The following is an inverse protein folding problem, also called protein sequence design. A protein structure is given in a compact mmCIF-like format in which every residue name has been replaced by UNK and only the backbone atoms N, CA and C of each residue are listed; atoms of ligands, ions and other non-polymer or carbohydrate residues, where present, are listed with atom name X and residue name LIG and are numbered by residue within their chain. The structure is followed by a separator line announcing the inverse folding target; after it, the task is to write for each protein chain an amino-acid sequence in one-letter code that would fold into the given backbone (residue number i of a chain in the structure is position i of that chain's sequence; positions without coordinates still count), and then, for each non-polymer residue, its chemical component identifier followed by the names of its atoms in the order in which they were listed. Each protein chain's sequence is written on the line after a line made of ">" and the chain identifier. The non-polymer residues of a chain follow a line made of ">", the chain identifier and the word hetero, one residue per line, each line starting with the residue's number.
data_IF_653495485675
#
_entry.id   IF_653495485675
#
_cell.length_a   1.000
_cell.length_b   1.000
_cell.length_c   1.000
_cell.angle_alpha   90.00
_cell.angle_beta   90.00
_cell.angle_gamma   90.00
#
_symmetry.space_group_name_H-M   'P 1'
#
loop_
_entity.id
_entity.type
_entity.pdbx_description
1 polymer ?
#
# COMPACT_ATOMS: atom_id res chain seq x y z
N UNK A 1 -12.86 -3.19 -21.50
CA UNK A 1 -13.77 -2.45 -22.26
C UNK A 1 -13.38 -2.43 -23.17
N UNK A 2 -12.16 -2.13 -24.39
CA UNK A 2 -11.49 -1.74 -25.25
C UNK A 2 -12.61 -2.99 -26.15
N UNK A 3 -12.17 -3.99 -25.80
CA UNK A 3 -12.37 -5.36 -26.32
C UNK A 3 -13.97 -5.71 -26.07
N UNK A 4 -14.82 -5.36 -25.59
CA UNK A 4 -16.12 -4.71 -25.29
C UNK A 4 -16.61 -4.05 -26.53
N UNK A 5 -16.24 -2.48 -26.77
CA UNK A 5 -16.39 -1.45 -27.41
C UNK A 5 -15.79 -2.12 -28.71
N UNK A 6 -15.33 -2.83 -29.27
CA UNK A 6 -14.94 -3.33 -30.67
C UNK A 6 -15.64 -4.11 -30.85
N UNK A 7 -15.96 -5.08 -30.02
CA UNK A 7 -17.29 -6.02 -30.64
C UNK A 7 -18.34 -5.37 -31.05
N UNK A 8 -18.89 -4.49 -30.10
CA UNK A 8 -20.46 -3.52 -30.32
C UNK A 8 -20.50 -2.84 -31.49
N UNK A 9 -19.18 -1.84 -31.74
CA UNK A 9 -18.95 -0.35 -32.45
C UNK A 9 -17.98 -0.84 -33.60
N UNK A 10 -17.29 -1.43 -33.74
CA UNK A 10 -15.79 -1.89 -34.64
C UNK A 10 -16.55 -2.00 -36.25
N UNK A 11 -17.85 -2.51 -36.08
CA UNK A 11 -18.40 -2.17 -37.57
C UNK A 11 -18.93 -0.67 -38.02
N UNK A 12 -19.09 0.29 -36.85
CA UNK A 12 -19.91 1.65 -37.24
C UNK A 12 -18.76 2.34 -37.13
N UNK A 13 -17.81 2.55 -36.07
CA UNK A 13 -16.38 3.38 -35.84
C UNK A 13 -15.38 3.53 -36.09
N UNK A 14 -14.46 4.23 -36.54
CA UNK A 14 -13.10 4.08 -37.01
C UNK A 14 -12.46 3.27 -35.22
N UNK A 15 -11.44 2.62 -35.31
CA UNK A 15 -10.92 2.37 -34.05
C UNK A 15 -10.23 3.23 -33.52
N UNK A 16 -9.70 3.91 -33.54
CA UNK A 16 -8.73 5.24 -32.80
C UNK A 16 -10.04 5.81 -32.23
N UNK A 17 -11.23 5.90 -32.10
CA UNK A 17 -12.67 6.60 -31.77
C UNK A 17 -12.60 5.43 -30.45
N UNK A 18 -12.99 4.26 -30.98
CA UNK A 18 -13.16 3.76 -29.92
C UNK A 18 -12.50 3.26 -28.44
N UNK A 19 -11.02 3.67 -28.94
CA UNK A 19 -10.26 3.80 -27.91
C UNK A 19 -10.32 5.30 -27.05
N UNK A 20 -10.37 6.17 -27.96
CA UNK A 20 -10.83 7.11 -26.77
C UNK A 20 -12.32 7.64 -25.89
N UNK A 21 -13.25 6.71 -26.67
CA UNK A 21 -14.39 6.35 -25.89
C UNK A 21 -14.29 5.49 -24.37
N UNK A 22 -13.41 4.54 -25.16
CA UNK A 22 -13.37 3.29 -23.85
C UNK A 22 -12.11 4.47 -22.65
N UNK A 23 -11.00 4.81 -23.14
CA UNK A 23 -10.61 5.67 -21.83
C UNK A 23 -11.71 6.72 -21.61
N UNK A 24 -12.28 7.80 -21.86
CA UNK A 24 -13.37 8.29 -21.41
C UNK A 24 -13.88 7.57 -20.58
N UNK A 25 -14.92 6.51 -21.15
CA UNK A 25 -15.64 5.62 -19.79
C UNK A 25 -14.86 5.36 -18.59
N UNK A 26 -13.59 4.98 -18.76
CA UNK A 26 -13.08 4.36 -17.82
C UNK A 26 -12.46 5.27 -16.73
N UNK A 27 -11.98 6.89 -17.23
CA UNK A 27 -11.92 7.75 -16.45
C UNK A 27 -12.94 8.44 -16.09
N UNK A 28 -14.25 8.39 -16.65
CA UNK A 28 -15.53 8.51 -15.98
C UNK A 28 -16.03 7.60 -15.12
N UNK A 29 -15.52 6.00 -14.73
CA UNK A 29 -16.24 5.66 -14.02
C UNK A 29 -15.20 5.58 -12.76
N UNK A 30 -13.87 5.53 -13.22
CA UNK A 30 -12.75 5.99 -11.82
C UNK A 30 -13.28 7.60 -11.05
N UNK A 31 -13.49 8.24 -11.47
CA UNK A 31 -13.91 9.83 -11.29
C UNK A 31 -14.97 9.89 -10.15
N UNK A 32 -15.94 8.76 -10.72
CA UNK A 32 -17.03 8.82 -9.82
C UNK A 32 -17.32 7.58 -8.59
N UNK A 33 -16.46 6.48 -9.17
CA UNK A 33 -15.85 5.33 -8.16
C UNK A 33 -15.42 5.83 -6.61
N UNK A 34 -14.32 6.79 -7.28
CA UNK A 34 -13.17 6.52 -5.99
C UNK A 34 -13.76 8.01 -4.91
N UNK A 35 -14.58 9.10 -5.45
CA UNK A 35 -15.36 9.69 -4.31
C UNK A 35 -16.50 9.61 -3.20
N UNK A 36 -17.39 8.33 -4.21
CA UNK A 36 -18.42 7.11 -3.69
C UNK A 36 -17.54 6.53 -2.80
N UNK A 37 -16.61 5.93 -3.10
CA UNK A 37 -15.70 4.72 -2.02
C UNK A 37 -15.32 5.98 -0.95
N UNK A 38 -14.58 7.31 -1.48
CA UNK A 38 -14.38 7.87 -0.04
C UNK A 38 -15.29 8.36 1.05
N UNK A 39 -16.77 8.93 0.71
CA UNK A 39 -17.60 8.96 1.26
C UNK A 39 -18.27 7.74 2.12
N UNK A 40 -17.69 6.64 1.53
CA UNK A 40 -18.33 5.12 2.32
C UNK A 40 -16.93 4.72 3.58
N UNK A 41 -15.52 5.10 3.04
CA UNK A 41 -14.78 5.32 4.31
C UNK A 41 -14.58 6.53 5.21
N UNK A 42 -14.90 7.41 4.74
CA UNK A 42 -15.38 8.68 6.33
C UNK A 42 -16.46 7.62 7.16
N UNK A 43 -17.41 7.30 6.52
CA UNK A 43 -18.52 6.61 7.28
C UNK A 43 -18.02 5.22 8.06
N UNK A 44 -17.19 4.34 7.58
CA UNK A 44 -16.69 3.26 8.14
C UNK A 44 -15.66 3.46 8.92
N UNK A 45 -15.03 4.30 9.22
CA UNK A 45 -13.78 4.77 10.02
C UNK A 45 -14.58 4.52 11.13
N UNK A 46 -15.51 6.15 11.12
CA UNK A 46 -16.31 6.67 12.27
C UNK A 46 -17.16 5.89 13.26
N UNK A 47 -18.02 4.73 12.12
CA UNK A 47 -18.48 3.69 12.98
C UNK A 47 -17.85 2.68 13.64
N UNK A 48 -16.27 2.03 13.29
CA UNK A 48 -15.77 1.25 13.69
C UNK A 48 -15.09 1.84 14.77
N UNK A 49 -14.21 3.03 14.87
CA UNK A 49 -13.42 3.74 16.00
C UNK A 49 -14.36 4.06 17.10
N UNK A 50 -15.41 4.30 16.70
CA UNK A 50 -17.27 4.40 17.92
C UNK A 50 -17.10 3.20 18.72
N UNK A 51 -17.16 2.05 17.37
CA UNK A 51 -17.22 0.68 18.18
C UNK A 51 -15.45 0.62 19.36
N UNK A 52 -15.08 0.89 18.81
CA UNK A 52 -13.46 0.11 19.69
C UNK A 52 -13.72 1.06 20.94
N UNK A 53 -14.36 2.05 21.09
CA UNK A 53 -14.30 3.30 21.87
C UNK A 53 -16.14 2.91 23.07
N UNK A 54 -16.43 1.92 22.43
CA UNK A 54 -17.59 1.90 23.35
C UNK A 54 -18.69 2.68 23.31
N UNK A 55 -18.51 3.51 21.87
CA UNK A 55 -19.79 4.60 21.41
C UNK A 55 -20.65 4.08 20.59
N UNK A 56 -21.67 5.03 20.23
CA UNK A 56 -22.23 4.74 19.03
C UNK A 56 -21.53 5.68 18.01
N UNK A 57 -21.18 5.20 17.00
CA UNK A 57 -21.01 6.01 15.27
C UNK A 57 -22.20 6.71 14.96
N UNK A 58 -22.39 7.48 13.99
CA UNK A 58 -23.13 8.32 13.42
C UNK A 58 -24.16 7.77 13.22
N UNK A 59 -25.33 7.89 13.56
CA UNK A 59 -26.81 6.72 13.91
C UNK A 59 -27.91 7.63 13.22
N UNK A 60 -27.69 9.22 13.04
CA UNK A 60 -29.08 9.66 12.66
C UNK A 60 -29.30 10.32 10.95
N UNK A 61 -28.33 10.57 10.82
CA UNK A 61 -28.75 10.93 8.90
C UNK A 61 -28.75 9.41 8.17
N UNK A 62 -29.97 9.07 8.07
CA UNK A 62 -30.58 8.43 7.07
C UNK A 62 -30.26 6.97 7.87
N UNK A 63 -30.59 5.71 7.76
CA UNK A 63 -30.27 4.28 7.99
C UNK A 63 -28.68 3.90 8.46
N UNK A 64 -28.99 3.56 9.40
CA UNK A 64 -27.46 3.19 10.11
C UNK A 64 -26.44 4.84 10.37
N UNK A 65 -26.84 5.83 9.56
CA UNK A 65 -25.92 6.55 9.67
C UNK A 65 -25.53 6.82 7.97
N UNK A 66 -25.43 5.89 7.22
CA UNK A 66 -24.74 5.75 5.72
C UNK A 66 -25.03 7.35 5.04
N UNK A 67 -25.85 7.91 5.48
CA UNK A 67 -26.30 9.33 4.49
C UNK A 67 -25.26 10.15 5.43
N UNK A 68 -24.50 10.28 6.19
CA UNK A 68 -23.74 11.16 6.71
C UNK A 68 -22.54 11.18 6.01
N UNK A 69 -21.99 10.44 5.29
CA UNK A 69 -20.90 11.03 4.58
C UNK A 69 -21.47 12.21 3.66
N UNK A 70 -22.39 11.99 2.68
CA UNK A 70 -23.15 12.48 1.74
C UNK A 70 -24.08 14.08 2.92
N UNK A 71 -24.06 14.30 3.59
CA UNK A 71 -24.42 15.58 4.30
C UNK A 71 -22.90 16.16 4.65
N UNK A 72 -22.10 15.12 4.93
CA UNK A 72 -20.63 15.91 5.28
C UNK A 72 -20.13 16.44 3.93
N UNK A 73 -19.87 15.70 2.63
CA UNK A 73 -19.69 16.53 1.52
C UNK A 73 -20.75 17.67 1.14
N UNK A 74 -22.11 17.45 1.02
CA UNK A 74 -23.03 18.95 1.13
C UNK A 74 -22.49 19.86 1.76
N UNK A 75 -22.46 19.45 3.26
CA UNK A 75 -21.40 21.11 4.03
C UNK A 75 -20.20 21.34 3.83
N UNK A 76 -19.08 20.72 3.04
CA UNK A 76 -17.88 20.91 2.23
C UNK A 76 -18.54 22.13 1.26
N UNK A 77 -19.44 21.84 0.22
CA UNK A 77 -19.39 22.10 -0.87
C UNK A 77 -20.59 23.70 -0.69
N UNK A 78 -21.81 23.94 0.24
CA UNK A 78 -22.06 25.05 0.60
C UNK A 78 -21.19 25.81 1.73
N UNK A 79 -19.52 25.57 2.66
CA UNK A 79 -19.18 26.00 3.29
C UNK A 79 -18.10 27.31 2.48
N UNK A 80 -18.07 28.72 3.26
CA UNK A 80 -17.62 29.97 2.53
C UNK A 80 -16.04 29.09 2.44
N UNK A 81 -15.48 29.45 0.93
CA UNK A 81 -14.21 29.04 0.56
C UNK A 81 -12.98 30.99 1.17
N UNK A 82 -12.70 30.73 2.02
CA UNK A 82 -11.96 31.28 2.91
C UNK A 82 -10.74 31.34 2.75
N UNK A 83 -9.63 32.19 1.69
CA UNK A 83 -7.91 32.27 1.60
C UNK A 83 -7.69 33.63 2.33
N UNK A 84 -6.63 32.95 3.09
CA UNK A 84 -5.97 34.33 4.02
C UNK A 84 -5.33 35.53 3.15
N UNK A 85 -5.59 36.57 3.56
CA UNK A 85 -4.76 37.77 2.80
C UNK A 85 -2.91 38.01 2.29
N UNK A 86 -3.01 37.12 3.35
CA UNK A 86 -1.08 37.04 3.27
C UNK A 86 -0.44 35.68 2.63
N UNK A 87 -2.00 35.09 2.25
CA UNK A 87 -1.32 33.75 1.61
C UNK A 87 -1.08 33.77 0.27
N UNK A 88 -0.37 32.90 -0.98
CA UNK A 88 -0.10 33.01 -2.05
C UNK A 88 -1.37 32.73 -2.93
N UNK A 89 -2.36 32.94 -3.38
CA UNK A 89 -3.91 32.61 -4.22
C UNK A 89 -3.23 31.46 -4.94
N UNK A 90 -2.57 31.68 -5.56
CA UNK A 90 -2.31 30.67 -7.09
C UNK A 90 -1.51 29.10 -6.29
N UNK A 91 -0.46 29.23 -5.15
CA UNK A 91 -0.24 28.08 -4.75
C UNK A 91 -1.28 27.08 -3.96
N UNK A 92 -2.11 28.44 -2.96
CA UNK A 92 -2.87 27.94 -2.17
C UNK A 92 -4.14 27.26 -2.85
N UNK A 93 -4.82 27.65 -4.33
CA UNK A 93 -5.49 26.99 -4.81
C UNK A 93 -5.27 25.50 -5.37
N UNK A 94 -3.72 25.24 -6.15
CA UNK A 94 -3.43 24.37 -6.71
C UNK A 94 -2.87 23.50 -5.72
N UNK A 95 -2.30 23.86 -4.61
CA UNK A 95 -1.89 22.82 -3.44
C UNK A 95 -2.75 21.26 -3.52
N UNK A 96 -4.06 21.58 -3.12
CA UNK A 96 -4.98 20.51 -3.01
C UNK A 96 -5.06 19.41 -3.78
N UNK A 97 -4.69 20.21 -5.42
CA UNK A 97 -4.86 19.14 -6.78
C UNK A 97 -3.85 18.27 -6.53
N UNK A 98 -2.72 19.15 -6.21
CA UNK A 98 -1.01 18.42 -6.58
C UNK A 98 -0.98 17.61 -5.65
N UNK A 99 -1.65 17.59 -5.00
CA UNK A 99 -1.56 16.45 -3.84
C UNK A 99 -2.81 15.18 -3.76
N UNK A 100 -3.66 15.39 -4.81
CA UNK A 100 -4.62 14.67 -4.88
C UNK A 100 -4.84 14.26 -6.22
N UNK A 101 -4.20 14.65 -7.32
CA UNK A 101 -4.59 14.31 -8.82
C UNK A 101 -3.52 12.96 -8.66
N UNK A 102 -2.23 12.70 -8.07
CA UNK A 102 -1.58 11.45 -7.92
C UNK A 102 -2.01 10.68 -7.70
N UNK A 103 -2.51 10.37 -6.48
CA UNK A 103 -3.54 9.75 -6.37
C UNK A 103 -4.81 8.83 -6.97
N UNK A 104 -5.10 9.66 -7.77
CA UNK A 104 -6.14 9.20 -8.21
C UNK A 104 -5.71 8.99 -9.84
N UNK A 105 -4.44 9.33 -10.01
CA UNK A 105 -3.77 8.68 -11.31
C UNK A 105 -3.83 6.94 -10.54
N UNK A 106 -3.16 6.99 -9.34
CA UNK A 106 -2.90 5.39 -9.10
C UNK A 106 -4.04 4.35 -9.44
N UNK A 107 -5.39 4.87 -9.35
CA UNK A 107 -6.41 4.04 -9.78
C UNK A 107 -6.68 3.46 -11.21
N UNK A 108 -5.66 3.99 -12.69
CA UNK A 108 -5.51 4.03 -13.46
C UNK A 108 -4.76 2.71 -14.07
N UNK A 109 -3.88 2.14 -13.11
CA UNK A 109 -3.38 1.20 -13.02
C UNK A 109 -3.59 -0.54 -12.80
N UNK A 110 -4.45 0.26 -11.10
CA UNK A 110 -4.65 -0.71 -10.65
C UNK A 110 -5.58 -1.59 -10.83
N UNK A 111 -5.54 -3.19 -11.15
CA UNK A 111 -6.61 -4.46 -12.11
C UNK A 111 -7.37 -4.26 -11.24
N UNK A 112 -8.73 -3.91 -11.26
CA UNK A 112 -10.18 -4.56 -10.26
C UNK A 112 -10.54 -5.55 -10.10
N UNK A 113 -10.19 -6.52 -11.35
CA UNK A 113 -10.53 -8.21 -11.59
C UNK A 113 -10.00 -8.53 -12.92
N UNK A 114 -9.98 -10.04 -13.03
CA UNK A 114 -9.55 -10.72 -14.08
C UNK A 114 -9.92 -10.58 -15.55
N UNK A 115 -9.12 -9.76 -15.97
CA UNK A 115 -9.10 -8.72 -17.24
C UNK A 115 -9.93 -7.31 -16.89
N UNK A 116 -10.12 -6.80 -15.85
CA UNK A 116 -10.61 -5.32 -15.28
C UNK A 116 -9.42 -4.71 -14.92
N UNK A 117 -8.66 -4.81 -16.30
CA UNK A 117 -7.75 -2.95 -16.04
C UNK A 117 -7.95 -1.96 -16.68
N UNK A 118 -8.28 -0.99 -16.34
CA UNK A 118 -8.40 0.29 -17.06
C UNK A 118 -6.90 0.72 -17.80
N UNK A 119 -5.48 0.57 -17.93
CA UNK A 119 -4.67 0.65 -18.62
C UNK A 119 -3.79 -0.21 -18.14
N UNK A 120 -3.78 -1.24 -19.54
CA UNK A 120 -2.30 -2.15 -19.02
C UNK A 120 -0.93 -1.92 -19.18
N UNK A 121 -0.33 -1.60 -18.48
CA UNK A 121 0.82 -0.65 -18.37
C UNK A 121 2.36 -1.99 -18.08
N UNK A 122 2.89 -2.55 -19.07
CA UNK A 122 4.27 -3.51 -18.33
C UNK A 122 4.90 -2.94 -17.29
N UNK A 123 5.39 -1.87 -16.68
CA UNK A 123 5.66 -1.26 -15.82
C UNK A 123 4.76 -1.03 -14.90
N UNK A 124 3.85 -1.22 -14.36
CA UNK A 124 3.01 -0.74 -13.59
C UNK A 124 2.96 -0.43 -11.98
N UNK A 125 3.91 -1.55 -11.57
CA UNK A 125 5.27 -0.62 -10.50
C UNK A 125 5.60 -0.02 -9.98
N UNK A 126 6.42 0.68 -11.11
CA UNK A 126 7.31 1.80 -11.26
C UNK A 126 6.79 2.96 -11.38
N UNK A 127 5.31 2.89 -12.41
CA UNK A 127 3.93 3.75 -12.11
C UNK A 127 3.86 4.51 -10.92
N UNK A 128 2.88 3.54 -10.40
CA UNK A 128 2.67 3.66 -8.87
C UNK A 128 4.03 4.56 -7.82
N UNK A 129 4.68 3.80 -7.84
CA UNK A 129 6.23 4.80 -6.97
C UNK A 129 6.48 6.11 -7.67
N UNK A 130 6.55 5.87 -9.16
CA UNK A 130 6.93 7.91 -9.54
C UNK A 130 5.57 8.48 -8.79
N UNK A 131 4.63 8.10 -8.89
CA UNK A 131 3.48 9.05 -8.94
C UNK A 131 3.18 9.74 -7.74
N UNK A 132 3.33 8.22 -6.53
CA UNK A 132 3.25 8.47 -5.05
C UNK A 132 3.99 10.19 -4.70
N UNK A 133 5.50 10.01 -5.26
CA UNK A 133 6.44 10.67 -4.77
C UNK A 133 5.76 12.19 -5.09
N UNK A 134 5.18 12.37 -5.83
CA UNK A 134 4.50 13.82 -6.65
C UNK A 134 3.56 14.27 -5.20
N UNK A 135 2.77 13.46 -4.72
CA UNK A 135 2.26 14.30 -3.26
C UNK A 135 3.18 14.76 -2.48
N UNK A 136 3.98 14.52 -2.22
CA UNK A 136 5.05 15.15 -1.25
C UNK A 136 4.95 17.04 -1.55
N UNK A 137 5.01 17.28 -2.84
CA UNK A 137 4.99 18.99 -3.39
C UNK A 137 3.91 19.39 -3.33
N UNK A 138 3.02 18.25 -3.50
CA UNK A 138 1.25 19.05 -3.01
C UNK A 138 1.15 19.42 -1.65
N UNK A 139 2.08 18.50 -0.68
CA UNK A 139 1.51 19.02 0.29
C UNK A 139 2.72 20.34 1.05
N UNK A 140 4.26 20.48 0.38
CA UNK A 140 4.81 21.53 0.77
C UNK A 140 4.01 22.65 -0.24
N UNK A 141 3.42 22.75 -0.55
CA UNK A 141 2.70 23.78 -1.77
C UNK A 141 1.51 24.22 -0.74
N UNK A 142 1.20 23.41 0.15
CA UNK A 142 -0.32 23.43 1.20
C UNK A 142 0.39 24.38 2.27
N UNK A 143 1.54 23.68 2.61
CA UNK A 143 2.00 24.68 3.76
C UNK A 143 2.61 25.90 3.31
N UNK A 144 3.61 26.04 2.16
CA UNK A 144 3.95 26.87 1.92
C UNK A 144 3.37 28.29 1.40
N UNK A 145 2.33 27.76 0.99
CA UNK A 145 1.13 28.69 0.03
C UNK A 145 -0.34 29.73 1.55
N UNK A 146 0.28 29.21 2.24
CA UNK A 146 -0.82 29.54 3.37
C UNK A 146 -0.14 30.28 4.23
N UNK A 147 1.12 30.60 4.59
CA UNK A 147 2.39 31.52 5.02
C UNK A 147 1.65 32.20 6.31
N UNK A 148 1.46 31.00 7.02
CA UNK A 148 1.89 30.71 8.93
C UNK A 148 3.15 29.81 8.92
N UNK A 149 3.50 29.74 9.65
CA UNK A 149 4.86 29.39 10.75
C UNK A 149 4.60 27.87 10.66
N UNK A 150 3.52 27.75 11.45
CA UNK A 150 2.79 26.88 12.20
C UNK A 150 2.17 25.83 10.79
N UNK A 151 2.27 26.00 9.87
CA UNK A 151 1.56 24.99 8.63
C UNK A 151 2.97 24.59 8.05
N UNK A 152 3.79 25.90 7.72
CA UNK A 152 4.96 25.62 7.02
C UNK A 152 6.16 24.48 8.03
N UNK A 153 6.25 24.31 8.88
CA UNK A 153 6.14 23.16 9.89
C UNK A 153 5.75 21.84 9.75
N UNK A 154 4.66 22.27 9.89
CA UNK A 154 3.63 20.81 9.85
C UNK A 154 4.14 19.75 8.41
N UNK A 155 4.07 21.12 7.06
CA UNK A 155 4.28 20.61 5.63
C UNK A 155 5.88 19.94 5.39
N UNK A 156 6.52 20.73 6.49
CA UNK A 156 7.97 20.25 6.35
C UNK A 156 8.33 18.76 7.30
N UNK A 157 7.29 18.43 8.21
CA UNK A 157 7.34 17.35 8.73
C UNK A 157 6.57 16.26 8.09
N UNK A 158 5.73 16.46 7.01
CA UNK A 158 5.14 15.66 6.81
C UNK A 158 6.01 15.33 5.15
N UNK A 159 6.67 15.93 4.72
CA UNK A 159 7.40 15.89 3.62
C UNK A 159 8.84 14.93 4.28
N UNK A 160 9.34 15.06 5.27
CA UNK A 160 10.28 14.34 5.74
C UNK A 160 10.31 13.27 6.10
N UNK A 161 8.93 13.21 6.86
CA UNK A 161 8.10 11.76 7.11
C UNK A 161 8.02 10.72 5.97
N UNK A 162 7.12 11.22 4.77
CA UNK A 162 7.18 10.74 3.55
C UNK A 162 7.75 9.94 2.49
N UNK A 163 8.63 10.87 2.52
CA UNK A 163 10.18 10.93 2.03
C UNK A 163 11.10 9.70 2.72
N UNK A 164 11.18 9.62 4.00
CA UNK A 164 11.86 8.79 4.92
C UNK A 164 11.21 7.54 4.64
N UNK A 165 10.02 7.28 4.44
CA UNK A 165 9.28 5.78 4.37
C UNK A 165 8.91 5.49 3.02
N UNK A 166 9.30 6.16 2.14
CA UNK A 166 9.15 6.27 0.62
C UNK A 166 9.97 5.33 0.06
N UNK A 167 11.47 5.04 0.44
CA UNK A 167 12.73 4.77 0.34
C UNK A 167 12.15 3.38 0.83
N UNK A 168 12.36 2.87 2.00
CA UNK A 168 12.01 1.10 2.12
C UNK A 168 10.78 0.83 1.73
N UNK A 169 9.95 1.61 1.38
CA UNK A 169 8.89 0.97 0.77
C UNK A 169 8.91 0.99 -1.03
N UNK A 170 9.55 1.09 -1.27
CA UNK A 170 9.60 1.31 -2.86
C UNK A 170 11.05 -0.51 -2.74
N UNK A 171 11.96 -0.52 -1.92
CA UNK A 171 13.04 -1.23 -1.57
C UNK A 171 11.79 -2.52 -1.47
N UNK A 172 11.03 -2.56 -0.27
CA UNK A 172 10.33 -3.64 -0.38
C UNK A 172 9.32 -3.95 -1.82
N UNK A 173 8.83 -3.26 -2.48
CA UNK A 173 8.14 -3.58 -3.50
C UNK A 173 9.19 -3.82 -5.00
N UNK A 174 10.50 -3.88 -4.77
CA UNK A 174 11.39 -3.89 -5.59
C UNK A 174 11.70 -5.47 -5.10
N UNK A 175 11.93 -6.03 -4.02
CA UNK A 175 12.05 -7.06 -3.48
C UNK A 175 11.10 -8.45 -4.22
N UNK A 176 9.64 -7.72 -4.31
CA UNK A 176 8.74 -8.53 -4.85
C UNK A 176 8.67 -8.26 -6.75
N UNK A 177 9.28 -7.60 -7.08
CA UNK A 177 9.29 -7.41 -8.39
C UNK A 177 10.63 -8.31 -8.82
N UNK A 178 11.69 -8.87 -8.03
CA UNK A 178 12.89 -9.68 -8.20
C UNK A 178 12.14 -11.13 -7.90
N UNK A 179 10.96 -11.44 -7.10
CA UNK A 179 10.84 -12.26 -6.91
C UNK A 179 9.78 -12.82 -7.71
N UNK A 180 8.99 -12.23 -8.63
CA UNK A 180 8.32 -12.40 -9.63
C UNK A 180 8.56 -12.32 -10.92
N UNK A 181 9.41 -11.79 -11.09
CA UNK A 181 10.53 -11.59 -12.55
C UNK A 181 9.34 -10.53 -13.46
N UNK A 182 8.54 -9.47 -12.72
CA UNK A 182 7.99 -8.72 -13.70
C UNK A 182 7.40 -7.38 -12.68
N UNK A 183 7.23 -6.57 -13.66
CA UNK A 183 6.53 -5.45 -12.78
C UNK A 183 4.51 -5.27 -13.06
N UNK A 184 4.10 -5.23 -13.77
CA UNK A 184 3.01 -5.83 -14.41
C UNK A 184 1.99 -6.65 -13.39
N UNK A 185 1.21 -5.27 -12.64
CA UNK A 185 0.27 -5.72 -11.61
C UNK A 185 -0.65 -6.45 -11.80
N UNK A 186 -0.99 -6.96 -13.03
CA UNK A 186 -2.11 -7.75 -13.09
C UNK A 186 -1.58 -9.45 -13.09
N UNK A 187 -0.29 -8.98 -13.86
CA UNK A 187 0.84 -10.40 -14.04
C UNK A 187 0.97 -11.09 -12.34
N UNK A 188 1.34 -10.10 -10.91
CA UNK A 188 1.17 -10.19 -9.84
C UNK A 188 -0.01 -11.50 -9.23
N UNK A 189 -1.29 -10.93 -9.85
CA UNK A 189 -2.42 -11.53 -9.21
C UNK A 189 -2.59 -13.14 -9.77
N UNK A 190 -2.25 -13.13 -11.12
CA UNK A 190 -2.01 -14.25 -11.83
C UNK A 190 -1.08 -15.01 -10.79
N UNK A 191 0.09 -15.23 -10.91
CA UNK A 191 1.22 -15.81 -10.43
C UNK A 191 0.68 -16.08 -9.02
N UNK A 192 -0.03 -15.64 -8.44
CA UNK A 192 -0.95 -16.24 -7.09
C UNK A 192 -1.87 -16.79 -7.06
N UNK A 193 -2.18 -17.12 -8.11
CA UNK A 193 -2.84 -18.36 -8.50
C UNK A 193 -2.20 -19.55 -8.15
N UNK A 194 -3.10 -20.62 -7.56
CA UNK A 194 -2.32 -22.03 -6.76
C UNK A 194 -2.23 -22.04 -5.17
N UNK A 195 -1.58 -23.42 -5.09
CA UNK A 195 -1.40 -23.83 -3.55
C UNK A 195 -0.51 -22.85 -3.14
N UNK A 196 -0.78 -22.85 -1.61
CA UNK A 196 0.01 -22.08 -0.90
C UNK A 196 1.65 -23.03 -0.40
N UNK A 197 2.80 -21.89 -0.60
CA UNK A 197 4.15 -22.31 -0.70
C UNK A 197 4.75 -23.41 -2.05
N UNK A 198 3.98 -23.69 -3.18
CA UNK A 198 4.55 -24.21 -4.06
C UNK A 198 3.96 -23.99 -5.76
N UNK A 199 2.89 -22.81 -5.50
CA UNK A 199 2.55 -21.94 -6.35
C UNK A 199 2.14 -22.77 -7.40
N UNK A 200 2.44 -22.25 -8.78
CA UNK A 200 1.74 -22.74 -10.08
C UNK A 200 2.34 -23.95 -10.52
N UNK A 201 3.35 -24.86 -10.21
CA UNK A 201 4.02 -25.89 -10.45
C UNK A 201 2.95 -27.43 -10.31
N UNK A 202 1.76 -27.62 -9.66
CA UNK A 202 0.98 -28.02 -8.65
C UNK A 202 0.67 -28.48 -10.42
N UNK A 203 0.17 -27.15 -11.23
CA UNK A 203 -1.05 -27.20 -12.10
C UNK A 203 -0.40 -28.02 -13.12
N UNK A 204 0.80 -27.82 -13.00
CA UNK A 204 1.60 -29.29 -14.03
C UNK A 204 1.04 -30.74 -13.55
N UNK A 205 1.26 -30.66 -12.24
CA UNK A 205 0.91 -31.94 -11.70
C UNK A 205 -0.73 -32.19 -11.72
N UNK A 206 -1.83 -31.20 -12.33
CA UNK A 206 -2.91 -31.52 -12.48
C UNK A 206 -4.41 -31.78 -10.96
N UNK A 207 -3.48 -30.54 -10.10
CA UNK A 207 -3.99 -30.78 -8.98
C UNK A 207 -4.99 -29.07 -9.24
N UNK A 208 -6.00 -28.97 -8.85
CA UNK A 208 -7.33 -27.47 -9.57
C UNK A 208 -6.46 -26.06 -8.24
N UNK A 209 -6.56 -25.25 -9.23
CA UNK A 209 -6.30 -24.27 -8.76
C UNK A 209 -6.93 -23.84 -7.19
N UNK A 210 -6.18 -23.39 -6.48
CA UNK A 210 -7.34 -23.45 -5.25
C UNK A 210 -6.53 -21.82 -5.05
N UNK A 211 -6.40 -20.96 -5.49
CA UNK A 211 -6.35 -19.32 -5.57
C UNK A 211 -5.62 -19.04 -3.90
N UNK A 212 -4.86 -19.65 -3.44
CA UNK A 212 -4.40 -19.64 -1.87
C UNK A 212 -2.84 -19.28 -1.57
N UNK A 213 -2.09 -19.23 -3.82
CA UNK A 213 -0.50 -18.71 -3.62
C UNK A 213 -0.34 -17.73 -3.25
N UNK A 214 -0.94 -17.04 -2.08
CA UNK A 214 -0.70 -15.50 -1.74
C UNK A 214 0.90 -15.42 -1.27
N UNK A 215 1.84 -14.30 -1.63
CA UNK A 215 2.96 -14.15 -1.50
C UNK A 215 3.73 -13.98 -0.03
N UNK A 216 2.52 -13.01 0.47
CA UNK A 216 2.82 -13.52 2.20
C UNK A 216 2.69 -14.30 2.99
N UNK A 217 2.39 -15.60 2.61
CA UNK A 217 2.81 -17.06 3.31
C UNK A 217 4.64 -17.16 2.92
N UNK A 218 5.25 -16.76 1.72
CA UNK A 218 6.47 -17.00 1.60
C UNK A 218 7.41 -15.79 2.60
N UNK A 219 8.56 -16.11 3.31
CA UNK A 219 9.52 -15.41 4.23
C UNK A 219 10.07 -14.06 3.44
N UNK A 220 9.90 -13.61 2.03
CA UNK A 220 10.13 -12.73 1.20
C UNK A 220 9.25 -11.94 1.20
N UNK A 221 7.88 -12.19 1.06
CA UNK A 221 6.25 -11.68 0.68
C UNK A 221 5.66 -11.66 2.30
N UNK A 222 6.24 -11.99 3.38
CA UNK A 222 5.73 -11.74 4.75
C UNK A 222 6.48 -10.77 5.01
N UNK A 223 7.66 -10.37 5.01
CA UNK A 223 8.70 -9.06 5.81
C UNK A 223 8.52 -8.29 4.66
N UNK A 224 8.41 -8.31 3.35
CA UNK A 224 8.20 -7.23 2.12
C UNK A 224 7.26 -6.75 2.50
N UNK A 225 5.55 -7.34 2.95
CA UNK A 225 3.97 -7.08 3.21
C UNK A 225 4.87 -6.21 4.38
N UNK A 226 5.08 -6.89 5.63
CA UNK A 226 4.63 -5.76 7.23
C UNK A 226 5.88 -4.57 6.81
N UNK A 227 7.14 -4.67 5.65
CA UNK A 227 7.49 -3.06 5.44
C UNK A 227 6.77 -2.15 5.08
N UNK A 228 6.30 -2.72 3.70
CA UNK A 228 5.53 -2.06 2.93
C UNK A 228 4.45 -1.47 3.86
N UNK A 229 3.39 -1.96 4.22
CA UNK A 229 2.40 -1.86 5.25
C UNK A 229 2.66 -0.55 6.11
N UNK A 230 3.62 -1.17 7.19
CA UNK A 230 4.33 0.12 7.93
C UNK A 230 4.45 1.39 7.44
N UNK A 231 5.02 1.39 5.80
CA UNK A 231 5.80 2.09 5.61
C UNK A 231 4.52 3.17 4.86
N UNK A 232 3.50 2.21 4.25
CA UNK A 232 2.05 3.08 3.69
C UNK A 232 1.20 3.49 5.11
N UNK A 233 1.44 3.06 6.31
CA UNK A 233 0.32 3.86 7.36
C UNK A 233 1.42 4.98 7.32
N UNK A 234 2.37 4.79 7.85
CA UNK A 234 3.40 5.84 7.88
C UNK A 234 2.76 7.64 7.19
N UNK A 235 3.02 6.93 5.49
CA UNK A 235 3.00 7.77 4.46
C UNK A 235 1.26 8.20 4.54
N UNK A 236 0.19 7.24 4.90
CA UNK A 236 -1.02 7.53 4.97
C UNK A 236 -1.42 8.52 6.00
N UNK A 237 -0.60 9.32 6.54
CA UNK A 237 -0.31 9.85 8.02
C UNK A 237 -1.50 9.79 8.77
N UNK A 238 -1.50 8.31 9.08
CA UNK A 238 -2.91 7.81 9.85
C UNK A 238 -2.01 7.44 11.45
N UNK A 239 -2.93 7.49 12.78
CA UNK A 239 -2.76 7.25 13.93
C UNK A 239 -2.00 5.79 13.84
N UNK A 240 -0.46 5.25 14.39
CA UNK A 240 0.09 5.37 15.09
C UNK A 240 1.11 7.34 14.43
N UNK A 241 1.28 7.42 13.46
CA UNK A 241 2.28 7.69 12.46
C UNK A 241 1.66 9.44 11.98
N UNK A 242 0.46 9.95 13.03
CA UNK A 242 -0.22 11.18 12.19
C UNK A 242 0.55 12.40 12.61
N UNK A 243 1.93 12.34 12.54
CA UNK A 243 2.72 13.79 13.27
C UNK A 243 2.37 15.18 12.57
N UNK A 244 2.28 14.88 11.26
CA UNK A 244 1.82 16.07 10.39
C UNK A 244 0.61 16.74 10.68
N UNK A 245 -0.15 15.90 11.30
CA UNK A 245 -1.86 16.49 11.36
C UNK A 245 -1.69 16.85 13.03
N UNK A 246 -1.10 16.24 14.11
CA UNK A 246 -1.17 16.49 15.33
C UNK A 246 -1.84 17.71 16.14
N UNK A 247 -2.72 17.83 16.39
CA UNK A 247 -3.41 18.83 17.21
C UNK A 247 -2.91 19.53 18.03
N UNK A 248 -2.04 18.31 18.89
CA UNK A 248 -1.37 19.22 20.19
C UNK A 248 0.06 19.82 19.47
N UNK A 249 0.65 19.52 18.66
CA UNK A 249 1.89 20.54 18.34
C UNK A 249 1.47 21.60 17.04
N UNK A 250 0.89 21.09 16.10
CA UNK A 250 0.77 22.19 15.18
C UNK A 250 -0.87 22.07 14.56
N UNK A 251 -1.60 22.18 15.40
CA UNK A 251 -2.97 22.20 14.99
C UNK A 251 -3.94 21.54 14.33
N UNK A 252 -3.07 21.75 12.54
CA UNK A 252 -3.83 20.95 11.51
C UNK A 252 -2.61 20.66 10.73
N UNK A 253 -1.40 20.91 11.35
CA UNK A 253 -0.13 21.32 9.88
C UNK A 253 -0.47 21.85 9.00
N UNK A 254 -0.68 21.36 7.49
CA UNK A 254 -0.37 22.03 6.42
C UNK A 254 -1.71 22.56 5.96
N UNK A 255 -2.38 21.39 6.30
CA UNK A 255 -4.26 21.95 6.12
C UNK A 255 -4.74 23.01 6.83
N UNK A 256 -4.34 23.81 8.06
CA UNK A 256 -4.75 24.48 9.05
C UNK A 256 -5.42 25.59 7.97
N UNK A 257 -4.79 26.42 7.46
CA UNK A 257 -5.67 27.58 6.53
C UNK A 257 -6.67 27.31 5.78
N UNK A 258 -7.08 26.22 5.38
CA UNK A 258 -7.52 25.49 3.60
C UNK A 258 -9.44 25.92 4.68
N UNK A 259 -9.79 26.18 4.14
CA UNK A 259 -11.56 26.29 4.33
C UNK A 259 -12.52 24.94 3.20
N UNK A 260 -13.70 24.68 3.98
CA UNK A 260 -14.63 24.05 2.78
C UNK A 260 -13.63 23.08 1.29
N UNK A 261 -14.35 23.03 0.05
CA UNK A 261 -14.09 22.06 -0.46
C UNK A 261 -12.25 21.95 -0.36
N UNK A 262 -12.03 23.27 -0.51
CA UNK A 262 -9.75 23.21 -0.79
C UNK A 262 -9.52 21.75 0.36
N UNK A 263 -10.15 22.07 2.03
CA UNK A 263 -10.24 21.39 3.17
C UNK A 263 -10.40 19.44 2.51
N UNK A 264 -11.70 19.69 2.10
CA UNK A 264 -12.25 18.36 1.75
C UNK A 264 -11.37 17.69 0.83
N UNK A 265 -10.61 18.26 -0.55
CA UNK A 265 -9.73 17.49 -1.23
C UNK A 265 -8.69 17.12 -0.74
N UNK A 266 -7.94 17.78 0.37
CA UNK A 266 -6.99 17.21 1.31
C UNK A 266 -7.27 15.89 1.77
N UNK A 267 -8.38 16.10 2.40
CA UNK A 267 -8.73 14.90 3.09
C UNK A 267 -9.31 13.65 2.44
N UNK A 268 -9.63 13.96 1.18
CA UNK A 268 -9.96 12.90 0.09
C UNK A 268 -8.69 12.37 -0.57
N UNK A 269 -7.81 13.14 -0.63
CA UNK A 269 -6.75 12.74 -1.45
C UNK A 269 -5.84 11.47 -0.05
N UNK A 270 -5.75 12.13 1.10
CA UNK A 270 -5.25 11.39 2.23
C UNK A 270 -6.30 9.93 2.61
N UNK A 271 -7.69 9.65 2.19
CA UNK A 271 -8.21 8.60 2.12
C UNK A 271 -7.88 7.55 1.29
N UNK A 272 -7.75 8.28 -0.43
CA UNK A 272 -7.34 7.87 -1.40
C UNK A 272 -6.65 6.94 -1.45
N UNK A 273 -5.78 7.52 -0.89
CA UNK A 273 -4.25 7.35 -0.78
C UNK A 273 -4.03 5.83 -0.02
N UNK A 274 -4.53 6.05 0.93
CA UNK A 274 -4.66 4.94 2.17
C UNK A 274 -5.41 3.76 1.30
N UNK A 275 -6.31 3.71 0.76
CA UNK A 275 -6.98 2.66 -0.08
C UNK A 275 -6.73 2.18 -1.38
N UNK A 276 -5.77 2.70 -2.09
CA UNK A 276 -5.05 2.65 -3.46
C UNK A 276 -3.71 1.71 -2.68
N UNK A 277 -3.34 2.49 -1.98
CA UNK A 277 -1.85 1.30 -1.53
C UNK A 277 -2.32 0.16 -0.44
N UNK A 278 -3.16 0.26 0.02
CA UNK A 278 -4.29 -0.91 0.44
C UNK A 278 -4.52 -2.05 -0.25
N UNK A 279 -5.09 -1.29 -1.59
CA UNK A 279 -5.20 -2.14 -2.99
C UNK A 279 -4.26 -2.78 -3.30
N UNK A 280 -3.08 -1.56 -3.67
CA UNK A 280 -1.47 -2.00 -4.19
C UNK A 280 -1.03 -3.32 -3.33
N UNK A 281 -1.34 -3.48 -2.00
CA UNK A 281 -0.68 -4.09 -0.95
C UNK A 281 -1.70 -5.65 -1.03
N UNK A 282 -2.88 -4.94 -1.51
CA UNK A 282 -3.63 -6.89 -1.46
C UNK A 282 -3.37 -7.53 -2.86
N UNK A 283 -3.22 -6.65 -4.13
CA UNK A 283 -2.58 -6.97 -5.39
C UNK A 283 -0.99 -7.74 -4.97
N UNK A 284 -0.30 -7.22 -4.59
CA UNK A 284 0.94 -7.54 -4.47
C UNK A 284 1.41 -8.46 -3.82
N UNK A 285 0.59 -8.54 -2.65
CA UNK A 285 0.97 -9.57 -1.89
C UNK A 285 -0.11 -10.47 -1.29
N UNK A 286 -1.35 -10.38 -1.15
CA UNK A 286 -2.63 -11.14 -0.80
C UNK A 286 -3.19 -11.63 -2.22
N UNK A 287 -2.55 -11.92 -2.68
CA UNK A 287 -3.78 -12.67 -4.36
C UNK A 287 -4.19 -11.43 -5.07
N UNK A 288 -4.41 -10.63 -4.98
CA UNK A 288 -5.49 -9.28 -5.78
C UNK A 288 -6.49 -10.17 -5.79
N UNK A 289 -6.72 -10.35 -6.79
CA UNK A 289 -8.53 -10.67 -7.86
C UNK A 289 -8.48 -11.77 -7.50
N UNK A 290 -7.25 -12.94 -7.20
CA UNK A 290 -7.52 -13.98 -6.71
C UNK A 290 -7.80 -14.68 -5.58
N UNK A 291 -8.89 -15.65 -5.61
CA UNK A 291 -9.34 -16.16 -4.24
C UNK A 291 -10.33 -17.41 -4.68
N UNK A 292 -9.88 -18.53 -3.41
CA UNK A 292 -10.93 -19.50 -3.49
C UNK A 292 -11.99 -19.60 -4.44
N UNK A 293 -11.98 -20.69 -5.27
CA UNK A 293 -13.33 -20.75 -6.29
C UNK A 293 -13.05 -20.11 -7.76
N UNK A 294 -12.25 -18.96 -8.14
CA UNK A 294 -12.73 -18.08 -9.04
C UNK A 294 -12.04 -19.02 -10.01
N UNK A 295 -10.59 -19.61 -9.81
CA UNK A 295 -10.19 -20.66 -10.87
C UNK A 295 -11.03 -21.84 -11.20
N UNK A 296 -11.84 -22.34 -10.48
CA UNK A 296 -13.05 -23.27 -10.96
C UNK A 296 -13.57 -22.79 -11.41
N UNK A 297 -14.68 -21.59 -11.29
CA UNK A 297 -15.59 -21.23 -11.98
C UNK A 297 -15.23 -20.72 -13.66
N UNK A 298 -14.15 -20.47 -13.44
CA UNK A 298 -13.19 -20.24 -14.98
C UNK A 298 -13.83 -21.71 -15.82
N UNK A 299 -12.69 -22.58 -14.96
CA UNK A 299 -12.96 -24.46 -15.59
C UNK A 299 -14.19 -24.83 -15.86
N UNK A 300 -15.29 -24.22 -14.81
CA UNK A 300 -16.92 -24.22 -15.48
C UNK A 300 -17.44 -23.35 -16.53
N UNK A 301 -16.83 -22.95 -17.20
CA UNK A 301 -17.42 -22.24 -18.31
C UNK A 301 -18.10 -20.91 -18.17
N UNK A 302 -18.16 -20.60 -16.80
CA UNK A 302 -19.09 -19.19 -16.32
C UNK A 302 -17.88 -17.77 -16.20
N UNK A 303 -17.35 -17.31 -16.98
CA UNK A 303 -16.43 -16.02 -17.02
C UNK A 303 -17.00 -15.07 -16.21
N UNK A 304 -18.02 -14.89 -16.38
CA UNK A 304 -18.97 -13.86 -15.55
C UNK A 304 -18.94 -13.63 -14.35
N UNK A 305 -19.32 -14.51 -13.92
CA UNK A 305 -19.65 -14.82 -11.90
C UNK A 305 -18.11 -14.84 -11.55
N UNK A 306 -17.13 -15.34 -12.54
CA UNK A 306 -15.59 -15.45 -12.20
C UNK A 306 -15.19 -13.95 -11.99
N UNK A 307 -15.57 -13.41 -13.31
CA UNK A 307 -15.47 -12.00 -12.97
C UNK A 307 -16.13 -10.98 -11.83
N UNK A 308 -17.21 -11.53 -11.59
CA UNK A 308 -17.52 -10.24 -10.23
C UNK A 308 -17.16 -10.78 -9.47
N UNK A 309 -16.85 -12.37 -9.17
CA UNK A 309 -16.20 -12.88 -7.82
C UNK A 309 -14.84 -12.02 -7.21
N UNK A 310 -14.21 -12.14 -8.45
CA UNK A 310 -12.55 -11.19 -8.03
C UNK A 310 -12.68 -9.98 -8.06
N UNK A 311 -13.90 -9.15 -8.69
CA UNK A 311 -13.29 -8.23 -8.41
C UNK A 311 -14.14 -8.26 -6.32
N UNK A 312 -14.94 -8.88 -6.32
CA UNK A 312 -15.60 -8.76 -4.83
C UNK A 312 -14.36 -9.39 -3.73
N UNK A 313 -13.29 -10.49 -4.14
CA UNK A 313 -12.35 -10.54 -3.52
C UNK A 313 -11.52 -9.60 -3.18
N UNK A 314 -10.89 -9.01 -4.51
CA UNK A 314 -10.07 -7.64 -4.34
C UNK A 314 -11.10 -6.58 -2.94
N UNK A 315 -11.95 -6.27 -3.17
CA UNK A 315 -12.71 -5.35 -2.69
C UNK A 315 -12.51 -5.75 -1.06
N UNK A 316 -13.16 -6.74 -0.83
CA UNK A 316 -12.73 -7.43 0.62
C UNK A 316 -11.38 -7.28 0.75
N UNK A 317 -10.55 -7.56 0.32
CA UNK A 317 -8.77 -7.47 0.53
C UNK A 317 -8.78 -6.09 0.91
N UNK A 318 -8.74 -5.25 0.18
CA UNK A 318 -8.47 -3.62 0.36
C UNK A 318 -9.29 -3.05 1.68
N UNK A 319 -10.74 -3.62 1.88
CA UNK A 319 -11.04 -2.97 2.93
C UNK A 319 -10.90 -3.71 4.11
N UNK A 320 -10.42 -5.14 3.90
CA UNK A 320 -9.96 -5.54 5.08
C UNK A 320 -8.53 -4.97 5.63
N UNK A 321 -7.52 -4.48 5.02
CA UNK A 321 -6.11 -3.55 4.93
C UNK A 321 -7.05 -2.17 5.48
N UNK A 322 -7.90 -1.76 5.05
CA UNK A 322 -8.02 -0.24 5.07
C UNK A 322 -8.57 -0.50 6.78
N UNK A 323 -9.07 -1.39 7.33
CA UNK A 323 -9.94 -1.97 8.24
C UNK A 323 -8.40 -2.16 9.30
N UNK A 324 -7.59 -2.95 9.31
CA UNK A 324 -6.40 -3.19 9.96
C UNK A 324 -5.82 -1.82 10.07
N UNK A 325 -5.67 -0.82 9.30
CA UNK A 325 -5.47 0.61 9.17
C UNK A 325 -6.46 1.10 10.51
N UNK A 326 -7.43 1.26 10.63
CA UNK A 326 -8.48 2.18 11.29
C UNK A 326 -8.02 1.52 12.84
N UNK A 327 -8.13 -0.09 13.08
CA UNK A 327 -7.64 -0.53 14.00
C UNK A 327 -6.50 -0.34 14.83
N UNK A 328 -5.56 -0.51 14.03
CA UNK A 328 -4.04 0.18 14.70
C UNK A 328 -4.14 1.52 15.02
N UNK A 329 -4.84 2.61 14.71
CA UNK A 329 -4.97 3.47 15.30
C UNK A 329 -6.03 3.85 16.44
N UNK A 330 -7.13 2.50 16.48
CA UNK A 330 -7.53 2.52 17.96
C UNK A 330 -6.68 1.87 19.01
N UNK A 331 -6.16 1.08 18.37
CA UNK A 331 -5.02 0.06 19.68
C UNK A 331 -3.83 0.68 20.01
N UNK A 332 -3.00 1.43 19.44
CA UNK A 332 -1.54 2.13 19.17
C UNK A 332 -1.61 3.77 19.80
N UNK A 333 -0.55 3.67 20.65
CA UNK A 333 -0.44 5.11 21.10
C UNK A 333 0.44 6.17 20.09
N UNK A 334 0.20 7.02 19.78
CA UNK A 334 1.18 8.27 19.18
C UNK A 334 2.30 8.11 19.55
N UNK A 335 3.19 8.41 18.15
CA UNK A 335 4.95 8.36 18.28
C UNK A 335 5.21 9.40 18.34
N UNK A 336 6.58 9.88 18.52
CA UNK A 336 7.20 11.44 18.74
C UNK A 336 8.33 11.50 17.28
N UNK A 337 8.05 12.27 16.60
CA UNK A 337 8.65 12.75 15.37
C UNK A 337 10.41 11.67 15.43
N UNK A 338 10.85 12.10 16.50
CA UNK A 338 12.36 11.56 16.45
C UNK A 338 12.32 9.90 16.85
N UNK A 339 11.47 9.03 17.24
CA UNK A 339 11.20 8.02 17.34
C UNK A 339 10.90 6.91 16.22
N UNK A 340 9.65 7.46 15.39
CA UNK A 340 9.71 7.49 14.01
C UNK A 340 10.32 7.94 12.75
N UNK A 341 11.28 8.72 13.09
CA UNK A 341 12.71 8.59 11.76
C UNK A 341 13.35 8.07 12.46
N UNK A 342 13.78 7.41 13.55
CA UNK A 342 14.08 6.54 14.13
C UNK A 342 14.53 5.11 13.73
N UNK A 343 12.63 5.25 13.64
CA UNK A 343 12.77 3.48 12.99
C UNK A 343 12.64 3.34 11.63
N UNK A 344 12.30 4.22 10.98
CA UNK A 344 12.46 4.26 9.66
C UNK A 344 13.55 4.07 8.93
N UNK A 345 14.91 4.73 9.54
CA UNK A 345 16.21 5.14 9.14
C UNK A 345 17.10 3.83 9.62
N UNK A 346 17.03 3.54 10.80
CA UNK A 346 17.86 2.72 11.73
C UNK A 346 17.25 1.29 11.52
N UNK A 347 15.82 0.81 11.30
CA UNK A 347 15.02 -0.34 11.34
C UNK A 347 14.40 -0.80 10.43
N UNK A 348 13.81 -0.40 9.41
CA UNK A 348 13.18 -0.14 8.27
C UNK A 348 13.84 -0.49 6.95
N UNK A 349 14.57 0.69 6.97
CA UNK A 349 16.19 0.80 5.49
C UNK A 349 16.88 -0.47 5.61
N UNK A 350 17.37 -1.03 6.46
CA UNK A 350 18.08 -2.06 6.57
C UNK A 350 17.66 -3.56 6.41
N UNK A 351 16.33 -3.78 7.07
CA UNK A 351 15.57 -4.80 6.68
C UNK A 351 14.85 -4.82 5.29
N UNK A 352 14.81 -4.25 5.12
CA UNK A 352 14.30 -3.62 3.13
C UNK A 352 15.64 -3.82 2.70
N UNK A 353 16.59 -3.90 2.67
CA UNK A 353 17.88 -4.10 1.91
C UNK A 353 18.38 -5.53 2.12
N UNK A 354 18.27 -5.94 3.48
CA UNK A 354 18.08 -7.52 3.51
C UNK A 354 17.27 -8.56 2.73
N UNK A 355 15.86 -7.79 2.71
CA UNK A 355 15.18 -8.32 2.28
C UNK A 355 14.73 -8.67 0.74
N UNK A 356 15.53 -7.64 0.27
CA UNK A 356 15.88 -7.50 -1.47
C UNK A 356 16.95 -8.43 -1.84
N UNK A 357 18.36 -8.34 -1.06
CA UNK A 357 19.09 -9.61 -0.86
C UNK A 357 18.64 -10.77 -0.71
N UNK A 358 17.61 -11.24 -0.11
CA UNK A 358 17.36 -12.73 0.12
C UNK A 358 16.68 -12.45 -0.70
N UNK A 359 15.55 -11.94 -1.94
CA UNK A 359 14.62 -12.08 -2.98
C UNK A 359 15.73 -12.22 -4.30
N UNK A 360 17.25 -12.02 -4.38
CA UNK A 360 17.76 -12.08 -4.96
C UNK A 360 18.72 -13.09 -5.11
N UNK A 361 18.51 -13.67 -3.38
CA UNK A 361 19.34 -15.31 -3.36
C UNK A 361 18.21 -16.45 -3.73
N UNK A 362 16.51 -15.75 -3.98
CA UNK A 362 15.87 -16.63 -4.09
C UNK A 362 15.82 -17.12 -5.72
N UNK A 363 15.85 -16.08 -6.56
CA UNK A 363 16.13 -15.99 -7.89
C UNK A 363 17.34 -16.92 -8.29
N UNK A 364 18.33 -16.54 -7.52
CA UNK A 364 19.78 -17.55 -8.08
C UNK A 364 19.60 -18.69 -7.92
N UNK A 365 18.51 -19.61 -6.77
CA UNK A 365 18.70 -20.61 -6.09
C UNK A 365 17.04 -21.75 -7.38
N UNK A 366 16.62 -20.56 -7.64
CA UNK A 366 15.28 -21.21 -8.81
C UNK A 366 16.38 -20.93 -10.35
N UNK A 367 16.61 -20.15 -10.39
CA UNK A 367 17.58 -20.13 -11.45
C UNK A 367 18.67 -21.01 -11.59
N UNK A 368 19.28 -21.22 -10.72
CA UNK A 368 20.17 -22.78 -10.50
C UNK A 368 19.99 -24.18 -10.94
N UNK A 369 20.10 -24.41 -11.54
CA UNK A 369 20.14 -25.39 -12.32
C UNK A 369 19.01 -25.53 -14.19
N UNK A 370 18.12 -24.59 -14.78
CA UNK A 370 17.59 -24.45 -15.73
C UNK A 370 18.63 -23.42 -16.38
N UNK A 371 19.88 -23.14 -16.33
CA UNK A 371 20.75 -22.51 -17.52
C UNK A 371 21.83 -22.70 -17.48
N UNK A 372 23.12 -23.00 -18.25
CA UNK A 372 24.35 -23.67 -17.78
C UNK A 372 25.35 -21.85 -17.85
N UNK A 373 24.40 -20.51 -17.49
CA UNK A 373 25.29 -19.59 -17.39
C UNK A 373 25.41 -19.00 -15.87
N UNK A 374 24.61 -19.49 -15.25
CA UNK A 374 23.99 -19.42 -13.94
C UNK A 374 24.43 -19.97 -12.63
N UNK A 375 25.30 -20.78 -13.04
CA UNK A 375 25.99 -21.62 -12.59
C UNK A 375 26.90 -20.63 -11.30
N UNK A 376 26.86 -20.43 -10.29
CA UNK A 376 27.16 -19.54 -9.27
C UNK A 376 28.90 -20.66 -8.83
N UNK A 377 29.84 -20.28 -10.20
CA UNK A 377 31.17 -20.16 -9.75
C UNK A 377 31.61 -19.41 -9.13
N UNK A 378 32.00 -19.49 -7.43
CA UNK A 378 32.72 -19.11 -6.53
C UNK A 378 34.38 -18.83 -7.20
N UNK A 379 34.47 -18.37 -8.47
CA UNK A 379 35.90 -17.96 -8.78
C UNK A 379 36.81 -17.46 -8.12
N UNK A 380 37.45 -18.08 -7.39
CA UNK A 380 38.92 -19.22 -7.16
C UNK A 380 39.02 -20.31 -6.98
N UNK A 381 37.95 -21.20 -6.48
CA UNK A 381 37.76 -22.11 -6.09
C UNK A 381 37.28 -23.72 -6.67
N UNK A 382 36.87 -23.00 -7.83
CA UNK A 382 36.10 -24.26 -8.41
C UNK A 382 34.98 -25.58 -8.04
N UNK A 383 34.30 -24.86 -6.84
CA UNK A 383 33.62 -25.27 -5.78
C UNK A 383 32.26 -25.37 -6.29
N UNK A 384 31.57 -26.10 -7.43
CA UNK A 384 29.72 -25.91 -7.77
C UNK A 384 29.45 -26.46 -5.97
N UNK A 385 29.23 -25.67 -5.22
CA UNK A 385 28.55 -26.04 -3.73
C UNK A 385 26.94 -26.28 -3.77
N UNK A 386 26.28 -25.91 -5.00
CA UNK A 386 24.78 -26.83 -5.07
C UNK A 386 25.50 -27.68 -6.27
N UNK A 387 26.36 -28.21 -7.29
CA UNK A 387 26.27 -29.41 -8.00
C UNK A 387 25.40 -30.71 -7.79
N UNK A 388 25.40 -31.27 -6.17
CA UNK A 388 24.62 -32.10 -5.80
C UNK A 388 23.36 -32.09 -6.19
N UNK A 389 22.68 -30.83 -5.87
CA UNK A 389 21.39 -30.83 -6.53
C UNK A 389 20.70 -30.35 -8.11
N UNK A 390 21.99 -30.99 -9.03
CA UNK A 390 21.31 -30.65 -10.66
C UNK A 390 20.21 -31.88 -10.38
N UNK A 391 20.20 -33.29 -10.50
CA UNK A 391 19.04 -33.93 -10.76
C UNK A 391 17.69 -33.55 -9.68
N UNK A 392 17.68 -32.28 -8.71
CA UNK A 392 16.27 -31.94 -7.50
C UNK A 392 15.36 -31.31 -8.42
N UNK A 393 14.11 -32.01 -8.31
CA UNK A 393 13.10 -31.39 -8.93
C UNK A 393 12.61 -30.39 -8.47
N UNK A 394 11.67 -29.25 -8.75
CA UNK A 394 11.55 -28.05 -8.91
C UNK A 394 10.91 -27.59 -7.34
N UNK A 395 10.25 -28.67 -7.24
CA UNK A 395 9.53 -28.38 -5.72
C UNK A 395 10.53 -28.49 -4.60
N UNK A 396 11.86 -28.97 -5.02
CA UNK A 396 12.93 -29.28 -3.73
C UNK A 396 13.58 -27.94 -3.60
N UNK A 397 13.99 -27.35 -4.89
CA UNK A 397 14.45 -25.90 -5.03
C UNK A 397 13.57 -25.27 -4.13
N UNK A 398 12.30 -24.84 -4.52
CA UNK A 398 11.89 -23.93 -4.00
C UNK A 398 11.25 -24.30 -2.20
N UNK A 399 11.52 -25.63 -1.30
CA UNK A 399 11.89 -25.59 -0.17
C UNK A 399 12.61 -25.54 0.14
N UNK A 400 14.09 -25.42 -0.61
CA UNK A 400 15.39 -24.83 -0.06
C UNK A 400 15.46 -23.82 -0.08
N UNK A 401 14.97 -23.07 -1.11
CA UNK A 401 15.07 -21.38 -1.36
C UNK A 401 14.16 -20.67 -0.38
N UNK A 402 12.89 -21.30 0.44
CA UNK A 402 12.62 -21.16 1.37
C UNK A 402 12.68 -21.24 3.09
N UNK A 403 13.53 -22.09 3.05
CA UNK A 403 14.23 -22.22 4.20
C UNK A 403 15.38 -21.30 4.51
N UNK A 404 16.21 -21.08 3.07
CA UNK A 404 17.34 -19.87 3.15
C UNK A 404 16.38 -18.77 3.28
N UNK A 405 15.72 -17.94 2.57
CA UNK A 405 15.25 -16.91 2.73
C UNK A 405 14.69 -16.64 4.51
N UNK A 406 13.93 -17.61 4.59
CA UNK A 406 13.34 -17.84 5.90
C UNK A 406 14.31 -17.29 7.45
N UNK A 407 15.10 -18.30 7.14
CA UNK A 407 16.59 -17.73 8.46
C UNK A 407 17.08 -16.62 8.36
N UNK A 408 17.60 -15.71 6.76
CA UNK A 408 17.97 -15.01 6.53
C UNK A 408 16.78 -13.90 7.03
N UNK A 409 15.85 -13.77 6.56
CA UNK A 409 14.83 -12.59 7.02
C UNK A 409 14.31 -12.90 8.59
N UNK A 410 14.40 -13.83 9.15
CA UNK A 410 13.95 -14.14 10.51
C UNK A 410 15.07 -13.76 11.17
N UNK A 411 16.25 -14.13 10.89
CA UNK A 411 17.77 -13.84 11.48
C UNK A 411 17.98 -12.60 11.58
N UNK A 412 18.13 -11.81 10.15
CA UNK A 412 17.85 -10.07 10.50
C UNK A 412 16.67 -9.37 11.51
N UNK A 413 15.32 -9.87 11.05
CA UNK A 413 14.29 -9.18 11.63
C UNK A 413 15.09 -9.14 13.47
N UNK A 414 15.61 -10.47 13.72
CA UNK A 414 15.61 -10.80 15.24
C UNK A 414 17.21 -10.16 15.70
N UNK A 415 17.85 -10.13 14.58
CA UNK A 415 19.12 -9.49 14.73
C UNK A 415 19.23 -7.66 15.14
N UNK A 416 18.17 -7.17 13.90
CA UNK A 416 18.04 -5.37 14.43
C UNK A 416 17.76 -5.27 14.97
N UNK A 417 16.36 -6.33 15.84
CA UNK A 417 16.15 -5.92 16.74
C UNK A 417 16.59 -5.73 18.35
N UNK A 418 17.72 -6.54 18.45
CA UNK A 418 18.66 -6.73 19.65
C UNK A 418 19.66 -5.46 19.49
N UNK A 419 19.93 -5.19 17.92
CA UNK A 419 21.05 -3.94 18.43
C UNK A 419 20.15 -2.88 18.57
N UNK A 420 18.64 -2.40 18.03
CA UNK A 420 18.30 -1.13 18.28
C UNK A 420 17.91 -1.14 19.76
N UNK A 421 17.54 -2.34 20.40
CA UNK A 421 17.61 -2.28 22.12
C UNK A 421 18.83 -2.03 22.76
N UNK A 422 20.36 -2.30 21.78
CA UNK A 422 21.59 -1.54 22.64
C UNK A 422 21.61 -0.01 22.29
N UNK A 423 21.50 0.33 21.32
CA UNK A 423 21.56 1.55 21.03
C UNK A 423 21.01 2.21 21.66
N UNK A 424 19.44 2.05 22.23
CA UNK A 424 18.46 2.98 23.37
C UNK A 424 18.93 2.92 24.75
N UNK A 425 20.36 2.86 25.32
CA UNK A 425 20.79 3.06 26.83
C UNK A 425 19.81 3.45 27.66
N UNK A 426 19.10 2.24 28.09
CA UNK A 426 18.57 2.19 29.29
C UNK A 426 19.14 1.22 29.84
N UNK A 427 19.57 0.80 30.64
CA UNK A 427 20.28 -0.05 31.23
C UNK A 427 18.45 -0.53 32.23
N UNK A 428 18.22 -1.90 32.46
CA UNK A 428 16.77 -2.16 33.43
C UNK A 428 17.12 -1.49 34.32
N UNK A 429 17.86 -0.86 35.12
CA UNK A 429 17.84 0.00 36.28
C UNK A 429 17.50 1.43 35.94
N UNK A 430 17.82 1.98 34.89
CA UNK A 430 17.12 3.37 34.58
C UNK A 430 15.67 3.09 34.42
N UNK A 431 15.32 2.02 33.84
CA UNK A 431 13.45 2.03 33.61
C UNK A 431 12.83 1.30 34.83
N UNK A 432 13.94 1.50 36.20
CA UNK A 432 12.98 1.32 37.62
C UNK A 432 12.91 2.33 37.79
N UNK A 433 13.94 3.42 37.69
CA UNK A 433 13.75 4.73 37.95
C UNK A 433 12.33 5.72 37.48
N UNK A 434 12.64 5.47 36.33
CA UNK A 434 11.48 5.83 35.61
C UNK A 434 10.09 5.35 36.37
N UNK A 435 9.74 4.41 36.21
CA UNK A 435 8.77 3.05 37.25
C UNK A 435 8.21 3.88 38.65
N UNK A 436 9.90 3.74 39.12
CA UNK A 436 9.54 4.85 40.30
C UNK A 436 9.21 6.16 40.44
N UNK A 437 9.57 7.49 39.64
CA UNK A 437 9.22 8.96 39.62
C UNK A 437 8.33 8.94 39.19
N UNK A 438 7.23 7.86 38.41
CA UNK A 438 6.24 8.55 38.29
C UNK A 438 4.99 8.43 39.17
N UNK A 439 5.19 8.58 40.32
CA UNK A 439 4.33 8.96 41.24
C UNK A 439 4.78 9.96 41.94
N UNK A 440 4.87 11.18 42.27
CA UNK A 440 4.84 12.65 43.42
C UNK A 440 5.16 13.72 42.54
N UNK A 441 4.64 14.37 42.06
CA UNK A 441 4.55 16.01 42.70
C UNK A 441 4.11 16.84 41.33
N UNK A 442 2.37 16.62 42.22
CA UNK A 442 1.87 18.86 41.65
C UNK A 442 2.73 19.52 42.48
N UNK A 443 2.78 20.66 41.87
CA UNK A 443 2.85 21.90 42.33
C UNK A 443 1.26 22.49 42.41
#
# INVERSE_FOLDING_TARGET
>A
MIDVLQSLLGSLLPSWLIYVISFLVNTTIILIVTPVTFMMMTWFERRIVARMQDRLGPNRVGPAGLLQAVADGVKMFTKENITPRAADKWVHLIAPIVATAPVMFLFAVIPWGRGLEPSATDVSVLFVVAISSISAVGLMMGGWGSNNKFALLGAMRAVAQMVSYEIPAVIALLSMVLFTSTMNLNSYSALQGGIPLLGSTLADAGVPDLGLGWFVFTPIGLLGFAIFFICVLSEGERTPFDIPEADSEIVAGYMTEYSGMKFAVFYMGQFLFNYAFSMVAAIVFLGGWNGPGVGLLVQAGVPFLAGLLSIVYLLIKAWFLFFVMIWLRGAFPRLRMDQLMGFAWKFLLPLALINILSAALWLTVMLWGSDPKWTVTIAPFGLNLLGWLEPAPVWARQLLGLAITGVINTGAFFWLLQVNRRVGGETPAELAQDQAFGVASLP
#
